data_IF_511081249181
#
_entry.id   IF_511081249181
#
_cell.length_a   1.000
_cell.length_b   1.000
_cell.length_c   1.000
_cell.angle_alpha   90.00
_cell.angle_beta   90.00
_cell.angle_gamma   90.00
#
_symmetry.space_group_name_H-M   'P 1'
#
loop_
_entity.id
_entity.type
_entity.pdbx_description
1 polymer ?
#
# COMPACT_ATOMS: atom_id res chain seq x y z
N UNK A 1 -8.77 33.55 -29.99
CA UNK A 1 -7.56 32.55 -31.37
C UNK A 1 -9.13 32.36 -32.56
N UNK A 2 -8.17 32.57 -33.73
CA UNK A 2 -9.57 32.47 -34.98
C UNK A 2 -9.44 30.94 -34.66
N UNK A 3 -10.71 30.45 -35.78
CA UNK A 3 -11.05 28.97 -36.23
C UNK A 3 -10.34 28.95 -37.11
N UNK A 4 -9.59 29.12 -37.65
CA UNK A 4 -8.60 28.72 -38.68
C UNK A 4 -7.19 28.88 -38.10
N UNK A 5 -6.97 29.11 -36.91
CA UNK A 5 -5.42 29.29 -35.78
C UNK A 5 -5.73 27.99 -35.17
N UNK A 6 -6.75 27.30 -34.35
CA UNK A 6 -7.69 25.67 -34.14
C UNK A 6 -7.07 25.01 -35.43
N UNK A 7 -7.48 25.13 -36.57
CA UNK A 7 -7.60 23.93 -37.40
C UNK A 7 -6.03 24.09 -38.08
N UNK A 8 -5.40 25.21 -38.48
CA UNK A 8 -3.68 25.34 -38.17
C UNK A 8 -3.20 24.63 -37.69
N UNK A 9 -3.23 24.55 -36.41
CA UNK A 9 -2.89 23.81 -35.26
C UNK A 9 -2.97 22.74 -35.30
N UNK A 10 -4.08 22.13 -35.45
CA UNK A 10 -4.54 20.39 -35.52
C UNK A 10 -4.00 19.89 -36.91
N UNK A 11 -3.61 20.58 -37.91
CA UNK A 11 -3.11 20.13 -39.12
C UNK A 11 -1.67 20.13 -38.97
N UNK A 12 -0.68 20.97 -38.35
CA UNK A 12 0.79 21.56 -38.06
C UNK A 12 1.19 20.18 -37.93
N UNK A 13 0.18 19.57 -36.44
CA UNK A 13 0.73 18.04 -36.73
C UNK A 13 1.69 16.94 -36.78
N UNK A 14 1.96 17.21 -37.68
CA UNK A 14 2.95 16.36 -38.08
C UNK A 14 4.78 16.52 -37.98
N UNK A 15 4.52 16.64 -36.85
CA UNK A 15 6.51 16.29 -36.01
C UNK A 15 6.89 14.45 -36.67
N UNK A 16 7.65 14.67 -37.72
CA UNK A 16 8.23 13.30 -37.85
C UNK A 16 8.81 12.64 -36.52
N UNK A 17 8.37 12.05 -35.90
CA UNK A 17 8.44 11.13 -34.80
C UNK A 17 10.03 10.47 -34.67
N UNK A 18 10.59 10.85 -34.35
CA UNK A 18 12.34 10.41 -34.39
C UNK A 18 12.16 9.46 -33.55
N UNK A 19 13.12 8.08 -34.30
CA UNK A 19 12.81 6.87 -33.74
C UNK A 19 13.74 6.59 -32.33
N UNK A 20 15.26 7.77 -32.20
CA UNK A 20 15.94 8.55 -31.48
C UNK A 20 15.28 8.57 -30.18
N UNK A 21 14.15 9.49 -30.36
CA UNK A 21 13.42 10.49 -29.24
C UNK A 21 12.80 9.21 -28.96
N UNK A 22 12.18 7.67 -29.72
CA UNK A 22 11.24 7.18 -28.75
C UNK A 22 12.10 6.26 -28.38
N UNK A 23 12.46 5.64 -28.64
CA UNK A 23 14.15 4.85 -27.73
C UNK A 23 14.38 5.53 -26.29
N UNK A 24 14.70 7.22 -26.47
CA UNK A 24 15.61 7.53 -25.38
C UNK A 24 13.99 7.70 -24.11
N UNK A 25 13.08 7.89 -24.77
CA UNK A 25 12.04 8.10 -23.76
C UNK A 25 11.44 6.83 -23.09
N UNK A 26 11.47 5.78 -23.62
CA UNK A 26 11.35 4.44 -23.35
C UNK A 26 12.57 4.06 -22.51
N UNK A 27 13.55 4.10 -22.91
CA UNK A 27 14.83 4.05 -21.90
C UNK A 27 14.67 4.73 -20.22
N UNK A 28 14.36 6.21 -20.60
CA UNK A 28 13.76 7.25 -19.45
C UNK A 28 12.86 5.96 -18.61
N UNK A 29 11.68 5.75 -19.15
CA UNK A 29 10.81 5.26 -18.53
C UNK A 29 11.03 4.00 -17.96
N UNK A 30 11.95 3.08 -18.40
CA UNK A 30 12.16 1.74 -17.97
C UNK A 30 13.17 2.50 -16.42
N UNK A 31 14.37 3.34 -16.57
CA UNK A 31 14.99 3.89 -15.54
C UNK A 31 14.04 4.26 -14.37
N UNK A 32 12.89 4.99 -14.70
CA UNK A 32 12.27 5.93 -13.30
C UNK A 32 11.38 4.38 -13.03
N UNK A 33 11.28 3.78 -13.81
CA UNK A 33 9.78 2.51 -14.02
C UNK A 33 10.36 1.36 -12.82
N UNK A 34 12.36 1.25 -12.79
CA UNK A 34 12.63 0.18 -12.08
C UNK A 34 13.12 1.06 -10.76
N UNK A 35 13.25 2.09 -10.64
CA UNK A 35 13.21 3.36 -9.49
C UNK A 35 11.85 3.26 -8.49
N UNK A 36 11.02 3.17 -9.56
CA UNK A 36 9.28 3.31 -8.75
C UNK A 36 9.41 1.42 -8.23
N UNK A 37 9.81 0.20 -8.97
CA UNK A 37 9.60 -1.38 -8.32
C UNK A 37 10.35 -1.14 -7.29
N UNK A 38 11.96 -0.29 -7.46
CA UNK A 38 12.33 -0.54 -6.15
C UNK A 38 11.97 -0.08 -4.87
N UNK A 39 11.41 1.33 -5.04
CA UNK A 39 10.53 2.12 -3.94
C UNK A 39 9.67 1.11 -3.36
N UNK A 40 8.80 0.48 -4.30
CA UNK A 40 7.32 -0.39 -3.88
C UNK A 40 7.86 -1.96 -3.01
N UNK A 41 8.92 -2.16 -3.82
CA UNK A 41 9.77 -3.46 -2.92
C UNK A 41 9.90 -3.13 -1.71
N UNK A 42 10.77 -1.97 -1.27
CA UNK A 42 11.47 -1.76 -0.17
C UNK A 42 9.72 -0.93 0.86
N UNK A 43 8.97 -0.17 0.46
CA UNK A 43 8.35 0.23 1.13
C UNK A 43 7.23 -0.64 1.08
N UNK A 44 6.72 -1.83 0.93
CA UNK A 44 5.73 -2.81 0.93
C UNK A 44 5.72 -2.75 2.64
N UNK A 45 4.22 -2.86 2.83
CA UNK A 45 4.02 -2.84 3.96
C UNK A 45 2.28 -3.69 4.41
N UNK A 46 2.24 -4.28 3.02
CA UNK A 46 0.99 -5.45 2.81
C UNK A 46 1.77 -6.03 3.47
N UNK A 47 -0.11 -7.56 4.14
CA UNK A 47 0.41 -8.84 4.42
C UNK A 47 0.97 -9.83 3.49
N UNK A 48 0.69 -9.69 2.24
CA UNK A 48 0.91 -10.15 1.02
C UNK A 48 1.31 -8.98 -0.43
N UNK A 49 2.92 -9.41 -0.57
CA UNK A 49 3.62 -8.88 -1.63
C UNK A 49 3.51 -9.74 -2.95
N UNK A 50 2.79 -9.13 -3.41
CA UNK A 50 2.37 -9.49 -5.16
C UNK A 50 3.31 -8.91 -5.99
N UNK A 51 4.34 -9.67 -6.50
CA UNK A 51 5.28 -9.64 -7.36
C UNK A 51 4.67 -9.26 -8.76
N UNK A 52 3.35 -9.67 -9.29
CA UNK A 52 2.91 -9.36 -10.42
C UNK A 52 2.46 -8.24 -10.56
N UNK A 53 1.80 -7.48 -9.54
CA UNK A 53 1.68 -6.20 -9.19
C UNK A 53 2.67 -5.21 -9.10
N UNK A 54 3.95 -5.74 -8.63
CA UNK A 54 5.04 -4.45 -8.72
C UNK A 54 5.67 -5.03 -10.65
N UNK A 55 5.59 -5.72 -11.20
CA UNK A 55 6.28 -5.97 -12.54
C UNK A 55 4.82 -5.22 -13.13
N UNK A 56 3.73 -5.28 -13.21
CA UNK A 56 3.23 -4.58 -13.74
C UNK A 56 2.96 -2.79 -13.20
N UNK A 57 3.48 -2.37 -12.47
CA UNK A 57 4.25 -1.33 -12.54
C UNK A 57 4.56 -0.90 -13.32
N UNK A 58 6.10 -1.52 -13.53
CA UNK A 58 6.38 -0.78 -14.29
C UNK A 58 6.15 -1.14 -16.02
N UNK A 59 5.19 -1.88 -15.99
CA UNK A 59 4.50 -2.28 -17.63
C UNK A 59 3.67 -0.87 -17.85
N UNK A 60 3.06 -0.99 -16.65
CA UNK A 60 2.09 0.93 -17.32
C UNK A 60 3.17 1.95 -17.09
N UNK A 61 3.95 1.73 -16.85
CA UNK A 61 4.92 3.12 -16.99
C UNK A 61 5.20 2.97 -18.39
N UNK A 62 5.76 1.94 -19.29
CA UNK A 62 6.09 1.87 -20.49
C UNK A 62 5.19 1.94 -21.35
N UNK A 63 4.07 1.37 -20.95
CA UNK A 63 2.77 1.55 -21.89
C UNK A 63 2.04 3.17 -22.20
N UNK A 64 2.13 3.32 -20.70
CA UNK A 64 2.03 4.84 -20.54
C UNK A 64 2.84 5.93 -21.46
N UNK A 65 4.03 5.72 -21.43
CA UNK A 65 4.90 6.61 -22.21
C UNK A 65 4.90 6.40 -24.20
N UNK A 66 4.78 4.94 -24.67
CA UNK A 66 4.07 4.48 -25.52
C UNK A 66 2.61 5.20 -26.39
N UNK A 67 1.90 5.17 -25.21
CA UNK A 67 0.34 5.72 -25.54
C UNK A 67 0.70 7.41 -25.67
N UNK A 68 1.15 8.02 -24.76
CA UNK A 68 1.66 9.45 -24.52
C UNK A 68 2.68 9.76 -26.13
N UNK A 69 3.44 8.96 -26.49
CA UNK A 69 4.42 9.61 -27.56
C UNK A 69 3.30 8.84 -28.75
N UNK A 70 2.66 7.97 -29.11
CA UNK A 70 1.31 7.89 -30.07
C UNK A 70 0.36 8.60 -30.38
N UNK A 71 0.02 9.35 -28.83
CA UNK A 71 -0.68 10.94 -29.14
C UNK A 71 -0.56 11.88 -29.80
N UNK A 72 1.44 12.32 -29.35
CA UNK A 72 2.04 13.11 -29.63
C UNK A 72 2.09 14.56 -29.55
N UNK A 73 1.46 16.02 -30.05
CA UNK A 73 0.74 17.06 -30.12
C UNK A 73 -0.75 17.20 -30.02
N UNK A 74 -1.25 16.00 -30.31
CA UNK A 74 -2.48 16.29 -31.23
C UNK A 74 -3.57 16.49 -29.88
N UNK A 75 -4.12 18.02 -29.31
CA UNK A 75 -4.54 17.99 -28.17
C UNK A 75 -5.75 17.79 -28.38
N UNK A 76 -6.54 17.31 -29.14
CA UNK A 76 -7.64 16.95 -29.73
C UNK A 76 -8.07 15.35 -28.81
N UNK A 77 -7.23 14.64 -29.30
CA UNK A 77 -6.70 12.65 -28.96
C UNK A 77 -6.42 12.70 -28.00
N UNK A 78 -5.52 13.57 -27.32
CA UNK A 78 -5.45 13.76 -25.41
C UNK A 78 -6.65 13.77 -24.74
N UNK A 79 -7.57 14.94 -25.27
CA UNK A 79 -8.35 15.03 -24.26
C UNK A 79 -9.65 13.90 -24.79
N UNK A 80 -9.62 13.55 -25.16
CA UNK A 80 -10.54 12.01 -25.88
C UNK A 80 -9.90 10.40 -24.84
N UNK A 81 -8.70 10.51 -24.42
CA UNK A 81 -8.22 9.89 -23.69
C UNK A 81 -8.40 9.81 -22.07
N UNK A 82 -7.85 11.16 -21.70
CA UNK A 82 -8.64 11.33 -20.24
C UNK A 82 -10.05 11.63 -19.83
N UNK A 83 -10.96 11.62 -21.21
CA UNK A 83 -12.54 11.58 -20.96
C UNK A 83 -12.47 9.87 -21.05
N UNK A 84 -11.92 9.04 -21.91
CA UNK A 84 -11.81 7.37 -21.73
C UNK A 84 -11.34 7.47 -20.54
N UNK A 85 -10.27 7.35 -19.93
CA UNK A 85 -10.21 6.94 -18.43
C UNK A 85 -10.79 7.06 -16.84
N UNK A 86 -11.21 8.52 -17.54
CA UNK A 86 -12.60 8.67 -16.40
C UNK A 86 -14.27 7.69 -16.36
N UNK A 87 -14.37 7.15 -17.70
CA UNK A 87 -15.20 5.47 -17.86
C UNK A 87 -14.42 4.43 -17.54
N UNK A 88 -13.54 4.43 -16.72
CA UNK A 88 -12.62 3.07 -16.40
C UNK A 88 -12.97 2.69 -14.75
N UNK A 89 -13.91 2.40 -14.62
CA UNK A 89 -14.79 2.25 -13.46
C UNK A 89 -13.89 1.12 -12.86
N UNK A 90 -13.03 1.13 -11.75
CA UNK A 90 -12.04 0.22 -11.24
C UNK A 90 -13.30 -0.34 -10.63
N UNK A 91 -13.83 -1.75 -11.37
CA UNK A 91 -14.72 -2.60 -10.17
C UNK A 91 -14.38 -3.77 -9.30
N UNK A 92 -13.20 -3.98 -9.59
CA UNK A 92 -12.58 -4.52 -8.48
C UNK A 92 -12.20 -3.60 -7.28
N UNK A 93 -12.29 -4.24 -6.47
CA UNK A 93 -11.40 -3.19 -5.09
C UNK A 93 -10.12 -3.80 -5.12
N UNK A 94 -9.37 -2.50 -5.34
CA UNK A 94 -7.77 -2.94 -5.10
C UNK A 94 -7.37 -2.35 -3.50
N UNK A 95 -6.71 -3.66 -3.29
CA UNK A 95 -6.63 -4.34 -1.99
C UNK A 95 -6.35 -3.47 -0.94
N UNK A 96 -5.31 -2.33 -1.89
CA UNK A 96 -4.71 -1.35 -0.51
C UNK A 96 -4.79 -0.19 -0.78
N UNK A 97 -5.49 1.20 -0.58
CA UNK A 97 -5.06 1.88 -0.93
C UNK A 97 -3.86 2.57 -1.23
N UNK A 98 -2.82 2.22 -0.99
CA UNK A 98 -1.07 2.41 -1.26
C UNK A 98 -0.89 2.20 -2.51
N UNK A 99 -1.72 0.86 -3.22
CA UNK A 99 -1.34 0.90 -4.48
C UNK A 99 -1.51 1.48 -5.62
N UNK A 100 -2.77 2.04 -5.48
CA UNK A 100 -3.33 3.01 -6.27
C UNK A 100 -2.63 4.00 -6.12
N UNK A 101 -1.98 4.42 -5.17
CA UNK A 101 -1.01 5.99 -5.55
C UNK A 101 0.23 5.40 -5.91
N UNK A 102 0.36 4.34 -6.06
CA UNK A 102 1.76 3.85 -6.69
C UNK A 102 1.59 3.60 -8.32
N UNK A 103 0.12 2.96 -8.50
CA UNK A 103 -0.47 2.71 -10.01
C UNK A 103 0.09 4.46 -10.55
N UNK A 104 -0.92 5.64 -9.91
CA UNK A 104 -0.87 6.60 -10.42
C UNK A 104 0.45 7.50 -11.00
N UNK A 105 1.20 6.61 -9.71
CA UNK A 105 3.10 7.68 -9.41
C UNK A 105 3.07 6.59 -11.30
N UNK A 106 3.09 5.52 -11.15
CA UNK A 106 3.35 4.58 -12.78
C UNK A 106 3.14 5.69 -14.27
N UNK A 107 2.00 5.65 -14.08
CA UNK A 107 1.26 6.92 -15.29
C UNK A 107 1.79 8.22 -15.26
N UNK A 108 1.88 8.63 -14.02
CA UNK A 108 2.50 10.25 -14.04
C UNK A 108 4.01 10.20 -14.60
N UNK A 109 4.94 8.79 -14.10
CA UNK A 109 6.45 8.37 -15.51
C UNK A 109 5.94 8.66 -16.56
N UNK A 110 5.41 7.67 -17.17
CA UNK A 110 5.02 7.64 -18.59
C UNK A 110 4.24 8.82 -19.27
N UNK A 111 3.53 9.40 -18.57
CA UNK A 111 3.00 10.52 -19.32
C UNK A 111 4.39 11.78 -19.22
N UNK A 112 5.01 11.86 -18.32
CA UNK A 112 6.57 12.65 -18.07
C UNK A 112 7.02 12.26 -19.34
N UNK A 113 7.67 10.96 -19.22
CA UNK A 113 8.47 10.67 -19.75
C UNK A 113 7.94 10.25 -21.59
N UNK A 114 6.78 10.34 -22.06
CA UNK A 114 6.28 10.08 -23.13
C UNK A 114 6.33 11.47 -23.80
N UNK A 115 5.70 12.85 -22.92
CA UNK A 115 6.30 14.35 -23.75
C UNK A 115 7.19 14.77 -23.33
N UNK A 116 8.40 13.83 -23.31
CA UNK A 116 9.81 15.09 -23.78
C UNK A 116 9.70 15.82 -22.48
N UNK A 117 9.65 15.41 -21.25
CA UNK A 117 9.55 16.42 -19.88
C UNK A 117 10.28 15.75 -19.00
N UNK A 118 11.43 14.82 -19.28
CA UNK A 118 12.45 14.16 -18.43
C UNK A 118 12.60 14.46 -17.30
N UNK A 119 12.87 16.04 -17.11
CA UNK A 119 13.23 16.56 -15.44
C UNK A 119 12.08 16.69 -14.82
N UNK A 120 11.16 17.11 -14.70
CA UNK A 120 9.53 16.82 -14.16
C UNK A 120 9.53 15.50 -13.84
N UNK A 121 9.46 14.50 -14.79
CA UNK A 121 9.43 13.47 -14.11
C UNK A 121 10.60 12.47 -13.11
N UNK A 122 11.60 12.93 -13.19
CA UNK A 122 12.42 12.80 -12.02
C UNK A 122 12.46 13.23 -11.18
N UNK A 123 12.28 14.56 -11.14
CA UNK A 123 12.17 15.44 -9.66
C UNK A 123 10.76 15.21 -9.41
N UNK A 124 9.66 14.77 -9.97
CA UNK A 124 8.15 13.96 -9.01
C UNK A 124 8.94 13.19 -8.48
N UNK A 125 9.62 12.19 -9.07
CA UNK A 125 9.95 10.94 -8.71
C UNK A 125 10.70 10.77 -7.58
N UNK A 126 11.47 11.74 -7.69
CA UNK A 126 12.88 11.69 -6.13
C UNK A 126 11.72 12.34 -4.98
N UNK A 127 10.67 13.55 -5.32
CA UNK A 127 10.23 13.71 -4.26
C UNK A 127 9.13 12.69 -3.88
N UNK A 128 8.60 11.93 -4.63
CA UNK A 128 7.32 10.77 -4.28
C UNK A 128 8.44 10.32 -3.35
N UNK A 129 9.57 9.71 -3.50
CA UNK A 129 10.16 8.65 -3.06
C UNK A 129 10.78 9.53 -1.97
N UNK A 130 11.01 9.94 -1.58
CA UNK A 130 10.80 11.11 -0.60
C UNK A 130 10.55 10.92 0.67
N UNK A 131 8.85 11.35 0.09
CA UNK A 131 7.96 11.08 0.63
C UNK A 131 7.50 9.71 1.28
N UNK A 132 7.33 8.84 0.49
CA UNK A 132 6.72 7.25 0.83
C UNK A 132 7.84 6.75 1.65
N UNK A 133 9.34 7.29 1.39
CA UNK A 133 10.56 6.90 2.33
C UNK A 133 10.07 7.28 3.86
N UNK A 134 9.75 8.67 4.26
CA UNK A 134 10.20 9.08 4.86
C UNK A 134 8.52 8.17 6.36
N UNK A 135 7.06 7.86 5.02
CA UNK A 135 6.31 7.07 5.48
C UNK A 135 6.41 6.06 6.34
N UNK A 136 7.65 5.07 5.09
CA UNK A 136 8.20 4.20 5.40
C UNK A 136 9.43 4.19 6.68
N UNK A 137 10.11 5.52 6.85
CA UNK A 137 10.57 5.46 8.22
C UNK A 137 9.77 5.79 9.48
N UNK A 138 8.57 5.71 9.90
CA UNK A 138 7.76 6.22 10.96
C UNK A 138 6.95 5.26 11.38
N UNK A 139 7.24 4.64 12.90
CA UNK A 139 6.95 4.70 13.85
C UNK A 139 5.48 3.78 14.05
N UNK A 140 4.99 3.16 13.11
CA UNK A 140 3.72 2.59 13.23
C UNK A 140 3.78 1.37 12.75
N UNK A 141 4.77 0.36 13.11
CA UNK A 141 4.88 -0.93 12.23
C UNK A 141 4.25 -1.51 13.71
N UNK A 142 3.01 -1.12 13.74
CA UNK A 142 2.22 -2.31 15.42
C UNK A 142 1.31 -3.43 14.80
N UNK A 143 1.87 -4.24 14.54
CA UNK A 143 1.64 -5.46 14.79
C UNK A 143 0.26 -5.70 15.47
N UNK A 144 -0.99 -5.65 15.21
CA UNK A 144 -1.93 -5.96 15.58
C UNK A 144 -2.14 -7.18 16.13
N UNK A 145 -2.15 -8.36 16.64
CA UNK A 145 -2.84 -9.62 17.29
C UNK A 145 -4.43 -9.54 18.46
N UNK A 146 -5.04 -10.35 17.78
CA UNK A 146 -6.00 -11.04 18.53
C UNK A 146 -5.53 -12.35 19.86
N UNK A 147 -5.58 -12.02 20.95
CA UNK A 147 -5.24 -12.63 22.18
C UNK A 147 -6.57 -13.43 22.82
N UNK A 148 -6.77 -14.77 22.35
CA UNK A 148 -7.81 -15.07 22.87
C UNK A 148 -7.40 -16.35 24.15
N UNK A 149 -7.82 -15.34 25.17
CA UNK A 149 -7.81 -16.99 26.62
C UNK A 149 -8.52 -17.20 26.89
N UNK A 150 -9.11 -18.81 27.07
CA UNK A 150 -9.52 -19.36 27.97
C UNK A 150 -9.79 -19.97 28.76
N UNK A 151 -10.27 -20.02 29.69
CA UNK A 151 -9.85 -20.27 31.62
C UNK A 151 -11.19 -20.56 31.91
N UNK A 152 -10.83 -21.92 33.63
CA UNK A 152 -11.80 -22.46 34.26
C UNK A 152 -12.56 -20.45 34.55
N UNK A 153 -14.15 -20.89 34.62
CA UNK A 153 -14.72 -19.28 35.67
C UNK A 153 -14.42 -19.37 36.62
N UNK A 154 -14.49 -17.75 36.54
CA UNK A 154 -13.64 -16.89 37.80
C UNK A 154 -12.21 -17.09 38.03
N UNK A 155 -11.24 -17.51 37.24
CA UNK A 155 -10.11 -18.11 37.21
C UNK A 155 -9.28 -16.73 37.03
N UNK A 156 -9.89 -16.23 36.05
CA UNK A 156 -9.23 -14.62 35.72
C UNK A 156 -9.44 -13.89 36.18
N UNK A 157 -8.16 -12.64 37.02
CA UNK A 157 -8.32 -11.62 37.93
C UNK A 157 -7.87 -10.61 36.70
N UNK A 158 -9.31 -10.04 36.21
CA UNK A 158 -8.97 -8.87 35.56
C UNK A 158 -7.78 -7.38 35.68
N UNK A 159 -7.41 -7.56 36.92
CA UNK A 159 -6.82 -6.85 37.14
C UNK A 159 -4.96 -7.18 36.93
N UNK A 160 -5.08 -8.31 37.02
CA UNK A 160 -3.98 -8.44 37.32
C UNK A 160 -3.04 -8.88 35.28
N UNK A 161 -4.50 -9.42 34.82
CA UNK A 161 -3.97 -9.57 33.39
C UNK A 161 -4.16 -8.07 32.27
N UNK A 162 -4.67 -7.26 33.29
CA UNK A 162 -4.70 -5.95 32.17
C UNK A 162 -3.11 -5.27 32.82
N UNK A 163 -2.15 -5.56 34.17
CA UNK A 163 -1.40 -5.14 34.52
C UNK A 163 0.29 -5.75 33.20
N UNK A 164 -0.22 -6.96 32.81
CA UNK A 164 0.71 -7.42 32.19
C UNK A 164 0.14 -6.96 30.66
N UNK A 165 -0.64 -6.62 30.05
CA UNK A 165 -1.15 -6.33 28.87
C UNK A 165 -0.45 -4.98 28.90
N UNK A 166 -0.44 -3.76 29.47
CA UNK A 166 0.15 -2.23 29.84
C UNK A 166 1.41 -2.44 29.70
N UNK A 167 1.75 -3.57 30.31
CA UNK A 167 3.14 -4.14 30.46
C UNK A 167 3.57 -4.41 28.73
N UNK A 168 3.56 -5.11 28.06
CA UNK A 168 3.66 -6.38 27.43
C UNK A 168 3.32 -5.91 25.87
N UNK A 169 2.12 -4.82 25.49
CA UNK A 169 1.69 -4.85 24.53
C UNK A 169 1.34 -2.65 24.48
N UNK A 170 1.63 -2.38 23.04
CA UNK A 170 1.66 -0.94 23.07
C UNK A 170 0.02 -0.14 23.48
N UNK A 171 -0.96 -1.13 22.46
CA UNK A 171 -2.30 -0.70 23.05
C UNK A 171 -3.20 -1.85 23.22
N UNK A 172 -4.15 -2.24 23.74
CA UNK A 172 -4.97 -3.16 24.49
C UNK A 172 -6.29 -2.61 24.56
N UNK A 173 -7.08 -3.56 23.57
CA UNK A 173 -9.12 -2.99 23.67
C UNK A 173 -9.51 -4.57 24.28
N UNK A 174 -10.50 -4.66 25.15
CA UNK A 174 -11.22 -5.92 24.96
C UNK A 174 -11.94 -5.66 23.53
N UNK A 175 -12.35 -6.73 22.90
CA UNK A 175 -13.20 -6.91 22.00
C UNK A 175 -14.68 -7.74 22.20
N UNK A 176 -13.85 -8.85 23.28
CA UNK A 176 -15.29 -10.13 23.78
C UNK A 176 -14.88 -10.44 24.78
N UNK A 177 -15.61 -10.07 25.76
CA UNK A 177 -15.90 -11.46 27.04
C UNK A 177 -16.81 -12.33 26.79
N UNK A 178 -16.70 -13.32 26.96
CA UNK A 178 -18.09 -14.40 26.97
C UNK A 178 -17.86 -15.23 28.08
N UNK A 179 -18.67 -15.46 28.94
CA UNK A 179 -18.67 -16.84 30.14
C UNK A 179 -19.70 -17.79 29.76
N UNK A 180 -19.27 -19.07 30.08
CA UNK A 180 -19.95 -19.81 29.61
C UNK A 180 -20.24 -20.52 31.04
N UNK A 181 -21.12 -21.54 31.23
CA UNK A 181 -21.07 -22.67 32.56
C UNK A 181 -19.47 -23.31 32.98
N UNK A 182 -19.30 -23.60 31.49
CA UNK A 182 -17.63 -24.56 31.94
C UNK A 182 -16.49 -23.47 31.58
N UNK A 183 -16.65 -22.76 30.68
CA UNK A 183 -15.62 -21.89 30.81
C UNK A 183 -15.79 -20.41 30.35
N UNK A 184 -14.40 -19.33 31.02
CA UNK A 184 -14.90 -18.32 30.60
C UNK A 184 -13.50 -17.33 29.48
N UNK A 185 -13.65 -16.68 28.31
CA UNK A 185 -13.46 -15.95 27.18
C UNK A 185 -13.39 -14.77 27.29
N UNK A 186 -12.06 -14.73 27.07
CA UNK A 186 -11.65 -13.37 26.69
C UNK A 186 -10.85 -12.93 25.30
N UNK A 187 -11.62 -12.01 24.83
CA UNK A 187 -10.81 -11.89 23.22
C UNK A 187 -10.31 -10.31 23.50
N UNK A 188 -8.92 -10.09 23.54
CA UNK A 188 -8.42 -8.83 23.56
C UNK A 188 -7.50 -8.41 22.37
N UNK A 189 -7.83 -7.31 21.81
CA UNK A 189 -6.96 -6.80 20.38
C UNK A 189 -6.18 -6.28 20.68
N UNK A 190 -4.51 -6.55 20.63
CA UNK A 190 -3.28 -6.32 21.01
C UNK A 190 -2.21 -5.71 20.26
N UNK A 191 -1.72 -4.60 20.21
CA UNK A 191 -0.87 -3.75 19.16
C UNK A 191 0.34 -3.75 19.88
N UNK A 192 1.33 -4.57 19.04
CA UNK A 192 3.05 -4.46 19.57
C UNK A 192 3.63 -3.93 18.64
N UNK A 193 4.54 -3.48 19.25
CA UNK A 193 5.72 -2.56 18.89
C UNK A 193 6.78 -3.46 18.24
N UNK A 194 7.65 -3.54 17.24
CA UNK A 194 8.95 -4.76 17.35
C UNK A 194 9.70 -4.61 17.89
N UNK A 195 9.59 -4.06 19.24
CA UNK A 195 10.66 -4.68 20.63
C UNK A 195 9.61 -5.16 20.91
N UNK A 196 8.36 -5.72 21.01
CA UNK A 196 7.69 -6.50 22.21
C UNK A 196 7.56 -7.86 21.23
N UNK A 197 7.30 -8.65 21.77
CA UNK A 197 7.07 -9.86 21.15
C UNK A 197 6.18 -10.65 21.70
N UNK A 198 5.36 -11.24 21.08
CA UNK A 198 3.78 -11.89 20.90
C UNK A 198 4.39 -13.06 21.88
N UNK A 199 5.34 -13.99 21.43
CA UNK A 199 5.54 -15.30 22.78
C UNK A 199 6.31 -14.46 24.12
N UNK A 200 6.78 -13.22 24.38
CA UNK A 200 6.72 -12.92 25.88
C UNK A 200 5.33 -12.42 26.35
N UNK A 201 4.57 -12.09 25.58
CA UNK A 201 3.18 -11.26 26.22
C UNK A 201 2.58 -12.95 26.47
N UNK A 202 2.41 -13.88 25.38
CA UNK A 202 2.12 -15.14 26.33
C UNK A 202 2.45 -16.38 26.94
N UNK A 203 3.84 -15.70 27.56
CA UNK A 203 4.45 -16.21 28.68
C UNK A 203 4.07 -15.84 29.85
N UNK A 204 3.96 -14.35 29.88
CA UNK A 204 3.43 -13.10 30.80
C UNK A 204 2.08 -13.32 31.77
N UNK A 205 1.15 -13.72 29.80
CA UNK A 205 -0.10 -14.41 30.57
C UNK A 205 -0.29 -15.71 30.99
N UNK A 206 0.29 -16.41 31.31
CA UNK A 206 0.41 -17.78 31.58
C UNK A 206 1.42 -17.98 33.25
N UNK A 207 1.70 -16.66 33.41
CA UNK A 207 2.69 -16.60 34.65
C UNK A 207 1.31 -16.05 35.52
N UNK A 208 1.06 -14.57 35.06
CA UNK A 208 -0.36 -13.80 35.46
C UNK A 208 -1.54 -15.11 36.10
N UNK A 209 -1.69 -15.43 35.48
CA UNK A 209 -3.03 -16.67 35.75
C UNK A 209 -2.86 -17.72 35.96
N UNK A 210 -1.72 -18.49 35.80
CA UNK A 210 -1.33 -19.75 36.18
C UNK A 210 -1.92 -20.64 34.91
N UNK A 211 -0.95 -21.62 34.54
CA UNK A 211 -0.69 -22.48 33.65
C UNK A 211 -1.80 -23.64 33.79
N UNK A 212 -1.87 -23.81 35.21
CA UNK A 212 -3.22 -24.85 35.49
C UNK A 212 -4.86 -24.52 35.24
N UNK A 213 -4.96 -23.12 35.38
CA UNK A 213 -6.45 -22.62 35.63
C UNK A 213 -6.29 -21.95 33.41
N UNK A 214 -5.41 -21.88 32.71
CA UNK A 214 -5.67 -21.63 31.29
C UNK A 214 -6.07 -23.35 30.65
N UNK A 215 -7.40 -22.86 29.81
CA UNK A 215 -7.73 -24.44 28.90
C UNK A 215 -7.15 -24.09 27.76
N UNK A 216 -6.98 -22.78 27.50
CA UNK A 216 -6.28 -21.93 26.22
C UNK A 216 -5.98 -20.93 25.81
N UNK A 217 -4.66 -20.83 25.26
CA UNK A 217 -3.77 -19.47 25.01
C UNK A 217 -3.70 -19.90 23.81
N UNK A 218 -4.23 -18.63 22.93
CA UNK A 218 -3.94 -18.30 21.39
C UNK A 218 -4.14 -17.02 20.95
N UNK A 219 -2.89 -16.90 19.76
CA UNK A 219 -2.78 -15.14 19.57
C UNK A 219 -2.27 -15.44 17.80
N UNK A 220 -3.50 -14.96 17.56
CA UNK A 220 -3.88 -14.94 16.20
C UNK A 220 -3.71 -13.23 15.56
N UNK A 221 -3.33 -13.68 14.01
CA UNK A 221 -2.45 -12.16 13.68
C UNK A 221 -3.78 -12.03 13.06
N UNK A 222 -4.55 -10.76 13.43
CA UNK A 222 -5.27 -9.89 12.89
C UNK A 222 -5.09 -9.03 11.97
N UNK A 223 -4.69 -9.31 10.54
CA UNK A 223 -5.37 -8.74 9.67
C UNK A 223 -6.57 -7.76 9.29
N UNK A 224 -6.79 -6.69 10.09
CA UNK A 224 -8.18 -6.07 10.02
C UNK A 224 -8.85 -6.21 8.54
N UNK A 225 -8.98 -7.40 7.71
CA UNK A 225 -10.37 -7.64 6.76
C UNK A 225 -11.21 -7.35 7.63
N UNK A 226 -12.20 -7.06 7.74
CA UNK A 226 -13.66 -6.86 7.27
C UNK A 226 -14.24 -7.28 6.90
N UNK A 227 -14.60 -8.74 6.42
CA UNK A 227 -15.44 -9.24 5.11
C UNK A 227 -16.94 -8.54 4.95
#
# INVERSE_FOLDING_TARGET
>A
MSKRQILEYLLESNTSISVTQVCLSLAMAVVLGMLLYFVYRKTYRGTVYSKDFNLTLLLVAIITTLVMQAIGSNLALSLGMVGSLSIIRFRTAVKEPRDIAFLFWAIAIGLTCGSEMYLIGLLGSAVLTVVVCLASLDLYDTTTYLLVLRAAPGAVEEPALHSVLKTNARAYKLRMRSQTADSEEFTYECSFTRKQSAAALTAAVRRAVGADKIRSLNLVSYSGETL
#
